data_IF_399405235002
#
_entry.id   IF_399405235002
#
_cell.length_a   1.000
_cell.length_b   1.000
_cell.length_c   1.000
_cell.angle_alpha   90.00
_cell.angle_beta   90.00
_cell.angle_gamma   90.00
#
_symmetry.space_group_name_H-M   'P 1'
#
loop_
_entity.id
_entity.type
_entity.pdbx_description
1 polymer ?
#
# COMPACT_ATOMS: atom_id res chain seq x y z
N UNK A 1 10.11 -8.53 -8.27
CA UNK A 1 10.69 -7.79 -8.94
C UNK A 1 9.36 -7.63 -9.65
N UNK A 2 8.76 -6.62 -10.24
CA UNK A 2 7.48 -6.26 -10.92
C UNK A 2 7.59 -5.68 -11.78
N UNK A 3 8.55 -5.40 -12.57
CA UNK A 3 9.36 -5.09 -14.09
C UNK A 3 10.35 -5.38 -14.31
N UNK A 4 10.70 -6.03 -15.67
CA UNK A 4 11.45 -5.51 -16.77
C UNK A 4 11.91 -3.88 -16.94
N UNK A 5 13.39 -3.62 -17.48
CA UNK A 5 13.49 -2.40 -17.51
C UNK A 5 12.77 -1.34 -18.33
N UNK A 6 11.08 -2.28 -18.71
CA UNK A 6 10.79 -1.56 -19.81
C UNK A 6 9.97 -0.35 -19.23
N UNK A 7 10.55 1.04 -20.22
CA UNK A 7 9.89 2.61 -18.93
C UNK A 7 8.57 2.71 -19.20
N UNK A 8 7.59 2.05 -19.96
CA UNK A 8 6.05 2.66 -19.81
C UNK A 8 5.36 1.54 -19.34
N UNK A 9 6.15 0.50 -18.94
CA UNK A 9 5.15 -0.61 -17.97
C UNK A 9 5.69 -0.19 -16.33
N UNK A 10 6.54 0.44 -15.91
CA UNK A 10 7.22 1.14 -14.77
C UNK A 10 6.61 2.28 -14.37
N UNK A 11 5.86 3.46 -15.56
CA UNK A 11 5.19 4.12 -15.63
C UNK A 11 3.63 4.19 -15.15
N UNK A 12 3.38 3.01 -16.21
CA UNK A 12 1.92 2.64 -15.55
C UNK A 12 1.84 2.23 -13.72
N UNK A 13 2.56 1.14 -13.72
CA UNK A 13 2.77 1.39 -12.42
C UNK A 13 3.03 2.02 -11.50
N UNK A 14 3.92 3.37 -11.47
CA UNK A 14 3.94 4.46 -10.58
C UNK A 14 2.60 5.03 -10.80
N UNK A 15 1.85 5.45 -11.91
CA UNK A 15 0.35 6.20 -11.85
C UNK A 15 -0.56 5.00 -11.01
N UNK A 16 -0.35 3.96 -11.07
CA UNK A 16 -1.47 3.15 -9.80
C UNK A 16 -1.15 3.61 -8.82
N UNK A 17 0.28 2.93 -8.15
CA UNK A 17 0.24 3.34 -6.85
C UNK A 17 0.33 4.80 -6.55
N UNK A 18 0.97 5.71 -7.22
CA UNK A 18 0.41 7.62 -6.54
C UNK A 18 -0.71 8.04 -6.77
N UNK A 19 -1.88 7.52 -8.03
CA UNK A 19 -3.02 7.75 -8.20
C UNK A 19 -2.38 9.17 -8.87
N UNK A 20 -4.43 9.99 -9.04
CA UNK A 20 -4.12 10.94 -9.22
C UNK A 20 -3.99 12.07 -8.11
N UNK A 21 -3.67 13.37 -8.24
CA UNK A 21 -2.75 14.11 -7.43
C UNK A 21 -2.02 13.45 -6.23
N UNK A 22 -1.68 12.10 -6.01
CA UNK A 22 -1.06 11.72 -4.55
C UNK A 22 -2.44 10.64 -4.07
N UNK A 23 -3.54 10.44 -4.54
CA UNK A 23 -4.88 10.37 -3.83
C UNK A 23 -4.81 8.71 -3.19
N UNK A 24 -4.70 7.38 -4.12
CA UNK A 24 -4.05 6.20 -3.93
C UNK A 24 -2.99 6.19 -2.96
N UNK A 25 -1.97 7.09 -2.91
CA UNK A 25 -0.80 6.59 -2.30
C UNK A 25 -0.98 7.28 -1.04
N UNK A 26 -1.88 8.37 -0.40
CA UNK A 26 -2.39 9.00 0.68
C UNK A 26 -3.63 8.03 1.20
N UNK A 27 -4.38 7.09 0.83
CA UNK A 27 -4.92 6.29 1.15
C UNK A 27 -4.36 4.95 1.56
N UNK A 28 -3.57 4.81 0.97
CA UNK A 28 -2.26 3.77 1.79
C UNK A 28 -1.66 3.30 2.44
N UNK A 29 -1.00 5.36 2.45
CA UNK A 29 -0.36 5.43 3.87
C UNK A 29 -1.49 5.77 5.04
N UNK A 30 -2.91 5.93 4.76
CA UNK A 30 -3.47 6.32 6.02
C UNK A 30 -4.57 5.41 6.90
N UNK A 31 -4.35 4.45 6.05
CA UNK A 31 -5.42 2.78 6.35
C UNK A 31 -4.02 2.13 6.67
N UNK A 32 -2.77 1.66 6.23
CA UNK A 32 -1.84 0.75 6.95
C UNK A 32 -1.17 1.78 7.89
N UNK A 33 -1.10 2.93 7.89
CA UNK A 33 -0.23 3.75 9.24
C UNK A 33 1.54 4.14 8.68
N UNK A 34 1.20 3.96 7.87
CA UNK A 34 2.49 3.53 7.75
C UNK A 34 2.93 4.92 6.37
N UNK A 35 4.21 5.47 6.02
CA UNK A 35 4.80 6.29 4.92
C UNK A 35 5.30 5.37 3.67
N UNK A 36 4.58 6.38 2.82
CA UNK A 36 5.38 5.33 1.17
C UNK A 36 5.93 6.62 0.44
N UNK A 37 7.60 6.39 -0.16
CA UNK A 37 7.94 7.14 -0.56
C UNK A 37 8.24 6.45 -2.24
N UNK A 38 8.03 6.66 -3.14
CA UNK A 38 8.28 6.65 -4.52
C UNK A 38 9.29 7.35 -5.27
N UNK A 39 10.30 6.52 -5.81
CA UNK A 39 11.82 7.13 -6.82
C UNK A 39 12.08 6.30 -7.56
N UNK A 40 11.84 6.75 -9.12
CA UNK A 40 12.24 6.05 -10.06
C UNK A 40 11.53 4.51 -10.42
N UNK A 41 12.17 3.41 -9.95
CA UNK A 41 11.46 2.04 -9.87
C UNK A 41 10.87 1.65 -8.69
N UNK A 42 11.77 2.66 -7.41
CA UNK A 42 11.94 2.16 -6.27
C UNK A 42 10.71 2.51 -5.17
N UNK A 43 10.37 1.84 -4.75
CA UNK A 43 9.31 2.10 -2.96
C UNK A 43 9.45 1.86 -1.97
N UNK A 44 10.08 3.03 -1.42
CA UNK A 44 10.55 2.54 0.05
C UNK A 44 8.92 2.90 1.07
N UNK A 45 8.76 2.25 2.23
CA UNK A 45 7.88 2.05 2.96
C UNK A 45 8.40 2.02 4.33
N UNK A 46 7.64 2.90 5.47
CA UNK A 46 8.20 3.10 6.23
C UNK A 46 7.09 3.34 7.29
N UNK A 47 7.01 2.24 8.30
CA UNK A 47 5.74 2.45 9.50
C UNK A 47 6.35 1.63 10.62
N UNK A 48 5.28 1.08 11.46
CA UNK A 48 5.67 0.09 12.81
C UNK A 48 5.60 -0.94 11.98
N UNK A 49 5.66 -1.93 12.83
CA UNK A 49 5.81 -3.57 12.18
C UNK A 49 4.98 -3.78 11.60
N UNK A 50 3.57 -3.41 11.82
CA UNK A 50 1.89 -4.34 11.18
C UNK A 50 2.13 -2.76 10.03
N UNK A 51 2.10 -1.80 9.95
CA UNK A 51 2.04 -0.86 9.22
C UNK A 51 3.43 -1.69 7.95
N UNK A 52 4.34 -1.65 8.14
CA UNK A 52 4.96 -2.40 7.37
C UNK A 52 4.52 -3.59 6.26
N UNK A 53 4.26 -4.21 7.08
CA UNK A 53 3.80 -5.53 6.41
C UNK A 53 2.66 -5.37 5.82
N UNK A 54 1.62 -4.20 6.16
CA UNK A 54 0.16 -4.77 5.53
C UNK A 54 0.11 -3.47 4.64
N UNK A 55 1.11 -2.36 4.30
CA UNK A 55 1.25 -1.20 3.52
C UNK A 55 2.21 -2.42 2.56
N UNK A 56 3.53 -2.91 2.21
CA UNK A 56 3.72 -3.37 1.40
C UNK A 56 3.31 -4.67 0.86
N UNK A 57 2.13 -5.32 1.78
CA UNK A 57 1.40 -6.28 1.01
C UNK A 57 0.29 -5.35 -0.38
N UNK A 58 -0.40 -4.09 0.07
CA UNK A 58 -1.21 -3.37 -0.42
C UNK A 58 -0.34 -2.86 -1.64
N UNK A 59 0.99 -2.53 -1.77
CA UNK A 59 1.60 -2.01 -2.56
C UNK A 59 2.14 -2.98 -3.92
N UNK A 60 2.20 -4.55 -3.23
CA UNK A 60 2.33 -5.60 -4.04
C UNK A 60 1.21 -6.06 -4.70
N UNK A 61 0.16 -5.86 -4.32
CA UNK A 61 -1.36 -6.32 -4.97
C UNK A 61 -1.17 -5.06 -5.91
N UNK A 62 -1.35 -3.56 -5.70
CA UNK A 62 -1.76 -2.80 -6.45
C UNK A 62 -0.10 -3.14 -7.85
N UNK A 63 0.85 -3.56 -7.91
CA UNK A 63 1.78 -3.53 -8.81
C UNK A 63 1.66 -4.81 -9.28
N UNK A 64 1.16 -5.87 -8.73
CA UNK A 64 0.71 -6.76 -9.37
C UNK A 64 -0.67 -7.18 -10.28
N UNK A 65 -1.19 -6.32 -10.34
CA UNK A 65 -2.25 -5.57 -11.68
C UNK A 65 -3.74 -5.66 -10.26
N UNK A 66 -4.09 -5.59 -9.25
CA UNK A 66 -5.40 -5.74 -8.69
C UNK A 66 -5.63 -4.07 -8.26
N UNK A 67 -7.11 -4.36 -8.81
CA UNK A 67 -7.81 -3.16 -8.67
C UNK A 67 -7.71 -1.85 -7.60
N UNK A 68 -7.77 -0.92 -7.63
CA UNK A 68 -7.74 -0.34 -6.11
C UNK A 68 -8.83 -0.65 -5.15
N UNK A 69 -10.55 -1.00 -5.73
CA UNK A 69 -10.99 -1.24 -4.77
C UNK A 69 -10.61 -2.39 -3.94
N UNK A 70 -10.38 -3.24 -4.87
CA UNK A 70 -9.50 -4.76 -3.83
C UNK A 70 -8.64 -4.28 -3.15
N UNK A 71 -7.54 -3.12 -3.36
CA UNK A 71 -6.88 -2.71 -2.13
C UNK A 71 -7.19 -2.08 -1.01
N UNK A 72 -8.27 -1.54 -1.48
CA UNK A 72 -9.00 -0.67 -0.19
C UNK A 72 -9.68 -1.32 1.11
N UNK A 73 -10.41 -2.55 0.16
CA UNK A 73 -11.24 -3.42 0.94
C UNK A 73 -10.33 -4.48 1.80
N UNK A 74 -8.96 -4.61 1.46
CA UNK A 74 -7.77 -5.25 2.21
C UNK A 74 -7.16 -4.30 3.19
N UNK A 75 -7.22 -3.34 3.04
CA UNK A 75 -6.47 -2.34 3.81
C UNK A 75 -8.11 -2.03 5.42
N UNK A 76 -8.80 -2.02 4.69
CA UNK A 76 -9.59 -1.50 5.24
C UNK A 76 -10.18 -2.72 6.37
N UNK A 77 -9.96 -3.77 5.85
CA UNK A 77 -10.22 -5.71 6.80
C UNK A 77 -9.00 -5.34 7.77
N UNK A 78 -7.55 -4.70 7.18
CA UNK A 78 -6.60 -5.24 8.43
C UNK A 78 -6.50 -4.11 9.49
N UNK A 79 -6.68 -2.91 9.10
CA UNK A 79 -7.41 -1.82 10.04
C UNK A 79 -8.76 -2.30 11.45
N UNK A 80 -9.40 -2.72 10.70
CA UNK A 80 -10.58 -3.26 11.50
C UNK A 80 -9.80 -4.42 12.40
N UNK A 81 -8.94 -5.19 11.61
CA UNK A 81 -8.08 -6.67 12.87
C UNK A 81 -7.81 -5.95 13.79
N UNK A 82 -6.56 -5.23 13.60
CA UNK A 82 -5.59 -4.62 14.43
C UNK A 82 -6.51 -3.87 15.21
N UNK A 83 -7.17 -2.98 15.00
CA UNK A 83 -8.17 -2.76 16.50
C UNK A 83 -9.00 -3.23 17.28
N UNK A 84 -9.61 -4.24 16.46
CA UNK A 84 -10.21 -5.36 17.83
C UNK A 84 -9.14 -5.97 18.52
N UNK A 85 -8.38 -6.20 17.79
CA UNK A 85 -6.82 -7.25 18.12
C UNK A 85 -6.47 -6.40 19.65
N UNK A 86 -6.35 -5.05 19.65
CA UNK A 86 -6.01 -3.51 20.96
C UNK A 86 -6.98 -3.91 21.46
N UNK A 87 -8.43 -3.80 21.07
CA UNK A 87 -9.36 -4.08 22.57
C UNK A 87 -8.85 -5.08 23.22
N UNK A 88 -9.18 -6.40 22.32
CA UNK A 88 -8.64 -8.02 23.29
C UNK A 88 -8.05 -7.87 24.57
N UNK A 89 -6.70 -7.18 23.67
CA UNK A 89 -5.39 -7.19 24.74
C UNK A 89 -5.23 -6.44 25.88
N UNK A 90 -7.09 -5.54 25.86
CA UNK A 90 -7.23 -4.58 27.35
C UNK A 90 -7.80 -5.39 28.11
N UNK A 91 -8.58 -6.29 27.68
CA UNK A 91 -9.48 -7.77 28.60
C UNK A 91 -8.49 -8.38 29.87
#
# INVERSE_FOLDING_TARGET
DYVGKKPNHVRRMRARLIGTDGKSRRVLESLSECYISVYGNTVGIIGDEWGTDVGRRAVDMLLSGSEHRTVYGYLEKMRRQRRLAVLDGFR
#
